data_IF_110494226706
#
_entry.id   IF_110494226706
#
_cell.length_a   1.000
_cell.length_b   1.000
_cell.length_c   1.000
_cell.angle_alpha   90.00
_cell.angle_beta   90.00
_cell.angle_gamma   90.00
#
_symmetry.space_group_name_H-M   'P 1'
#
loop_
_entity.id
_entity.type
_entity.pdbx_description
1 polymer ?
#
# COMPACT_ATOMS: atom_id res chain seq x y z
N UNK A 1 -10.15 -32.69 -12.84
CA UNK A 1 -11.18 -33.30 -12.53
C UNK A 1 -11.24 -33.68 -10.89
N UNK A 2 -12.68 -32.94 -10.56
CA UNK A 2 -12.44 -32.94 -8.51
C UNK A 2 -12.63 -33.70 -7.65
N UNK A 3 -11.15 -33.54 -6.74
CA UNK A 3 -11.29 -34.35 -5.80
C UNK A 3 -12.62 -33.74 -4.48
N UNK A 4 -14.02 -33.63 -5.12
CA UNK A 4 -14.94 -33.00 -3.99
C UNK A 4 -16.05 -33.84 -3.67
N UNK A 5 -15.64 -35.23 -3.48
CA UNK A 5 -16.45 -36.22 -3.57
C UNK A 5 -16.34 -36.81 -1.94
N UNK A 6 -15.43 -37.19 -1.28
CA UNK A 6 -14.97 -37.38 -0.15
C UNK A 6 -16.01 -36.98 1.30
N UNK A 7 -16.46 -35.79 1.43
CA UNK A 7 -17.06 -35.38 2.88
C UNK A 7 -18.49 -36.15 2.97
N UNK A 8 -19.08 -35.93 2.06
CA UNK A 8 -20.33 -36.66 2.23
C UNK A 8 -21.19 -38.35 2.00
N UNK A 9 -19.71 -38.48 1.89
CA UNK A 9 -20.03 -40.23 1.52
C UNK A 9 -19.86 -40.96 2.93
N UNK A 10 -18.85 -40.26 3.75
CA UNK A 10 -19.15 -41.02 5.30
C UNK A 10 -19.98 -40.50 6.55
N UNK A 11 -20.90 -39.49 5.94
CA UNK A 11 -22.18 -38.45 6.06
C UNK A 11 -23.41 -40.00 5.92
N UNK A 12 -23.14 -40.45 5.07
CA UNK A 12 -24.40 -41.11 4.30
C UNK A 12 -24.19 -42.89 4.14
N UNK A 13 -23.23 -43.05 5.00
CA UNK A 13 -22.46 -44.79 5.27
C UNK A 13 -22.21 -45.24 3.99
N UNK A 14 -21.87 -44.38 2.86
CA UNK A 14 -21.96 -45.15 1.33
C UNK A 14 -20.21 -45.65 1.48
N UNK A 15 -20.41 -46.59 0.82
CA UNK A 15 -18.94 -47.48 0.94
C UNK A 15 -18.23 -47.16 -0.86
N UNK A 16 -17.41 -46.40 -0.61
CA UNK A 16 -16.13 -46.09 -1.97
C UNK A 16 -15.73 -47.42 -2.44
N UNK A 17 -16.54 -47.64 -3.59
CA UNK A 17 -15.72 -49.01 -4.17
C UNK A 17 -15.09 -48.91 -5.41
N UNK A 18 -14.16 -47.53 -5.63
CA UNK A 18 -13.11 -47.20 -6.88
C UNK A 18 -11.94 -47.53 -5.85
N UNK A 19 -11.22 -48.57 -6.51
CA UNK A 19 -9.98 -48.45 -6.08
C UNK A 19 -9.27 -47.47 -6.04
N UNK A 20 -9.34 -46.69 -7.62
CA UNK A 20 -7.86 -45.37 -7.58
C UNK A 20 -8.70 -44.56 -6.42
N UNK A 21 -9.30 -44.65 -5.75
CA UNK A 21 -10.38 -43.51 -4.44
C UNK A 21 -9.51 -43.89 -3.44
N UNK A 22 -9.57 -45.36 -3.14
CA UNK A 22 -9.29 -45.71 -1.95
C UNK A 22 -7.90 -45.44 -1.14
N UNK A 23 -7.08 -45.56 -1.80
CA UNK A 23 -5.80 -44.47 -1.88
C UNK A 23 -5.61 -43.30 -0.86
N UNK A 24 -6.38 -42.24 -1.76
CA UNK A 24 -6.71 -40.84 -1.53
C UNK A 24 -7.22 -40.68 -0.10
N UNK A 25 -8.09 -41.80 -0.35
CA UNK A 25 -9.64 -41.49 1.35
C UNK A 25 -8.66 -42.09 2.36
N UNK A 26 -7.72 -43.37 2.03
CA UNK A 26 -7.26 -43.58 3.13
C UNK A 26 -6.18 -42.57 4.19
N UNK A 27 -5.24 -41.99 2.96
CA UNK A 27 -4.57 -40.59 3.09
C UNK A 27 -4.97 -39.63 3.91
N UNK A 28 -6.35 -39.02 3.37
CA UNK A 28 -7.10 -38.62 4.22
C UNK A 28 -7.89 -38.39 5.18
N UNK A 29 -7.98 -39.78 5.52
CA UNK A 29 -8.76 -40.04 6.91
C UNK A 29 -7.15 -40.43 7.46
N UNK A 30 -6.04 -40.79 7.19
CA UNK A 30 -5.31 -40.93 8.41
C UNK A 30 -5.04 -39.21 8.47
N UNK A 31 -4.88 -38.15 7.81
CA UNK A 31 -4.60 -37.13 7.97
C UNK A 31 -5.63 -36.46 8.91
N UNK A 32 -6.93 -36.80 8.98
CA UNK A 32 -8.12 -36.32 9.90
C UNK A 32 -7.96 -36.29 10.97
N UNK A 33 -7.17 -37.92 11.55
CA UNK A 33 -7.02 -38.84 12.86
C UNK A 33 -6.87 -37.74 14.55
N UNK A 34 -5.82 -36.48 13.40
CA UNK A 34 -6.02 -35.61 15.11
C UNK A 34 -6.90 -34.61 15.03
N UNK A 35 -7.97 -34.68 16.13
CA UNK A 35 -9.05 -33.95 16.18
C UNK A 35 -8.36 -32.86 17.09
N UNK A 36 -7.78 -31.55 16.74
CA UNK A 36 -7.69 -30.72 17.00
C UNK A 36 -8.28 -30.33 18.27
N UNK A 37 -8.63 -30.38 19.88
CA UNK A 37 -9.04 -30.17 20.48
C UNK A 37 -8.55 -28.61 20.44
N UNK A 38 -9.18 -27.50 20.13
CA UNK A 38 -9.08 -26.22 20.66
C UNK A 38 -7.38 -25.76 20.57
N UNK A 39 -7.04 -24.82 19.40
CA UNK A 39 -6.57 -23.66 19.36
C UNK A 39 -6.95 -23.19 17.88
N UNK A 40 -8.01 -22.43 18.53
CA UNK A 40 -8.15 -20.93 17.42
C UNK A 40 -7.11 -20.44 16.85
N UNK A 41 -6.19 -20.69 15.92
CA UNK A 41 -5.00 -19.83 16.15
C UNK A 41 -5.52 -19.10 14.70
N UNK A 42 -5.63 -17.93 14.75
CA UNK A 42 -5.71 -16.89 13.45
C UNK A 42 -5.14 -17.46 12.33
N UNK A 43 -5.97 -17.53 11.20
CA UNK A 43 -5.62 -17.39 10.20
C UNK A 43 -5.40 -16.44 9.21
N UNK A 44 -3.97 -15.98 9.63
CA UNK A 44 -3.70 -14.86 8.62
C UNK A 44 -4.02 -14.02 8.34
N UNK A 45 -4.35 -13.09 9.24
CA UNK A 45 -4.23 -11.30 8.97
C UNK A 45 -2.53 -10.77 8.54
N UNK A 46 -2.16 -10.32 7.71
CA UNK A 46 -0.85 -10.29 7.27
C UNK A 46 -0.07 -9.70 8.45
N UNK A 47 1.09 -9.81 8.89
CA UNK A 47 1.46 -9.15 9.94
C UNK A 47 1.94 -7.79 10.22
N UNK A 48 2.15 -7.24 8.83
CA UNK A 48 1.85 -5.75 8.80
C UNK A 48 1.06 -5.03 9.27
N UNK A 49 -0.34 -5.56 9.28
CA UNK A 49 -1.88 -4.65 8.95
C UNK A 49 -1.95 -4.58 10.52
N UNK A 50 -1.45 -2.86 10.52
CA UNK A 50 -1.96 -1.88 12.46
C UNK A 50 -3.34 -2.50 12.36
N UNK A 51 -3.32 -2.25 13.70
CA UNK A 51 -4.71 -2.59 14.11
C UNK A 51 -5.61 -1.12 13.60
N UNK A 52 -7.11 -1.37 13.68
CA UNK A 52 -7.62 -0.03 13.02
C UNK A 52 -7.48 1.90 14.00
N UNK A 53 -6.71 2.43 13.60
CA UNK A 53 -7.03 3.75 13.80
C UNK A 53 -7.30 4.60 12.71
N UNK A 54 -7.98 6.19 13.21
CA UNK A 54 -8.41 7.12 12.32
C UNK A 54 -7.23 7.22 11.36
N UNK A 55 -5.97 7.69 12.07
CA UNK A 55 -4.48 7.78 11.51
C UNK A 55 -4.10 6.87 10.82
N UNK A 56 -3.94 5.26 10.86
CA UNK A 56 -3.73 4.04 10.24
C UNK A 56 -5.13 4.00 8.91
N UNK A 57 -6.01 4.41 8.95
CA UNK A 57 -7.03 4.45 8.46
C UNK A 57 -6.44 5.23 7.20
N UNK A 58 -6.29 6.50 7.54
CA UNK A 58 -5.76 7.88 6.65
C UNK A 58 -4.02 7.69 5.81
N UNK A 59 -4.06 6.72 6.38
CA UNK A 59 -2.09 6.49 5.97
C UNK A 59 -2.49 5.31 5.06
N UNK A 60 -3.27 4.49 4.89
CA UNK A 60 -4.22 3.16 4.50
C UNK A 60 -4.47 3.72 3.37
N UNK A 61 -5.77 4.78 2.92
CA UNK A 61 -5.80 5.57 2.08
C UNK A 61 -4.49 6.16 1.28
N UNK A 62 -4.03 6.89 2.17
CA UNK A 62 -3.06 7.73 1.49
C UNK A 62 -1.78 6.76 0.74
N UNK A 63 -1.75 5.37 1.35
CA UNK A 63 -0.64 4.74 0.53
C UNK A 63 -1.22 4.66 -0.54
N UNK A 64 -2.92 3.30 -0.82
CA UNK A 64 -3.31 3.22 -1.65
C UNK A 64 -2.86 4.01 -2.66
N UNK A 65 -3.31 5.28 -2.61
CA UNK A 65 -3.24 6.52 -3.90
C UNK A 65 -2.03 6.89 -4.31
N UNK A 66 -0.88 6.51 -3.79
CA UNK A 66 0.43 6.67 -4.00
C UNK A 66 1.20 5.40 -4.54
N UNK A 67 0.97 4.35 -4.32
CA UNK A 67 1.18 3.41 -4.58
C UNK A 67 0.59 2.48 -6.31
N UNK A 68 -0.32 3.57 -5.86
CA UNK A 68 -1.15 2.35 -7.38
C UNK A 68 -1.87 3.88 -8.42
N UNK A 69 -1.09 4.81 -7.74
CA UNK A 69 -1.51 6.41 -8.74
C UNK A 69 -3.17 6.64 -9.64
N UNK A 70 -3.66 6.38 -7.68
CA UNK A 70 -4.77 6.69 -8.34
C UNK A 70 -5.46 8.16 -7.79
N UNK A 71 -6.31 8.13 -8.90
CA UNK A 71 -6.78 10.36 -8.51
C UNK A 71 -7.28 10.10 -7.09
N UNK A 72 -6.83 11.40 -6.66
CA UNK A 72 -7.17 11.82 -5.28
C UNK A 72 -8.82 11.95 -5.03
N UNK A 73 -9.54 11.77 -6.26
CA UNK A 73 -11.16 12.20 -6.37
C UNK A 73 -11.87 10.65 -6.32
N UNK A 74 -10.71 9.37 -5.96
CA UNK A 74 -11.41 8.31 -5.94
C UNK A 74 -12.00 8.14 -4.62
N UNK A 75 -11.59 8.96 -3.63
CA UNK A 75 -12.01 8.86 -2.29
C UNK A 75 -13.59 9.58 -2.09
N UNK A 76 -13.70 10.20 -2.88
CA UNK A 76 -15.03 10.83 -3.28
C UNK A 76 -16.34 10.17 -3.93
N UNK A 77 -16.09 9.06 -4.41
CA UNK A 77 -16.47 7.69 -4.97
C UNK A 77 -17.10 7.39 -4.09
N UNK A 78 -19.02 7.34 -3.97
CA UNK A 78 -19.77 6.92 -3.30
C UNK A 78 -19.83 5.44 -3.06
N UNK A 79 -19.46 4.77 -3.75
CA UNK A 79 -19.04 3.60 -4.35
C UNK A 79 -18.15 2.66 -3.21
N UNK A 80 -17.34 3.38 -3.43
CA UNK A 80 -15.81 3.30 -2.46
C UNK A 80 -16.03 3.40 -1.44
N UNK A 81 -16.61 4.86 -0.75
CA UNK A 81 -17.22 4.29 0.42
C UNK A 81 -18.13 3.97 0.88
N UNK A 82 -18.81 3.42 0.52
CA UNK A 82 -20.55 2.40 0.55
C UNK A 82 -19.60 1.21 1.35
N UNK A 83 -18.01 0.49 0.39
CA UNK A 83 -17.55 -0.36 0.70
C UNK A 83 -16.73 -0.36 2.14
N UNK A 84 -16.55 1.39 2.27
CA UNK A 84 -15.58 1.18 3.98
C UNK A 84 -16.84 0.80 4.97
N UNK A 85 -17.66 1.85 4.75
CA UNK A 85 -19.16 1.54 5.63
C UNK A 85 -19.68 0.07 6.07
N UNK A 86 -19.43 -0.50 4.77
CA UNK A 86 -19.99 -2.05 4.51
C UNK A 86 -19.00 -2.90 5.66
N UNK A 87 -17.65 -2.90 5.73
CA UNK A 87 -16.55 -3.35 5.83
C UNK A 87 -16.35 -3.18 7.78
N UNK A 88 -17.18 -1.84 8.13
CA UNK A 88 -17.11 -1.53 9.13
C UNK A 88 -18.31 -0.74 10.19
N UNK A 89 -19.36 -1.02 11.04
CA UNK A 89 -20.19 -0.90 11.37
C UNK A 89 -20.21 0.25 12.05
N UNK A 90 -19.09 0.44 12.62
CA UNK A 90 -19.41 2.00 13.27
C UNK A 90 -18.99 3.51 12.70
N UNK A 91 -18.37 2.75 11.91
CA UNK A 91 -17.42 4.03 10.69
C UNK A 91 -18.69 4.92 10.09
N UNK A 92 -18.69 5.75 10.04
CA UNK A 92 -19.80 7.59 9.48
C UNK A 92 -18.69 7.59 8.57
N UNK A 93 -19.96 8.05 7.07
CA UNK A 93 -19.00 8.71 6.22
C UNK A 93 -18.34 10.32 6.50
N UNK A 94 -18.80 10.38 7.31
CA UNK A 94 -18.05 11.97 8.09
C UNK A 94 -16.39 11.28 8.55
N UNK A 95 -16.56 10.38 8.79
CA UNK A 95 -15.29 10.18 9.45
C UNK A 95 -14.39 9.48 8.28
N UNK A 96 -14.96 9.10 6.85
CA UNK A 96 -14.23 8.84 5.80
C UNK A 96 -13.03 10.19 5.90
N UNK A 97 -12.01 10.35 5.08
CA UNK A 97 -10.89 11.45 4.64
C UNK A 97 -11.85 11.72 3.35
N UNK A 98 -11.74 13.28 3.15
CA UNK A 98 -11.83 13.48 1.69
C UNK A 98 -10.82 13.88 1.32
N UNK A 99 -10.62 14.30 0.11
CA UNK A 99 -9.53 14.58 -1.17
C UNK A 99 -9.14 15.82 -0.46
N UNK A 100 -9.87 16.81 0.08
CA UNK A 100 -9.16 17.94 0.65
C UNK A 100 -7.51 17.23 2.05
N UNK A 101 -8.17 15.85 2.96
CA UNK A 101 -7.65 15.61 4.01
C UNK A 101 -6.49 15.17 3.48
N UNK A 102 -6.62 14.04 2.68
CA UNK A 102 -5.46 13.24 2.14
C UNK A 102 -4.75 13.68 1.31
N UNK A 103 -4.72 15.08 0.57
CA UNK A 103 -4.01 15.99 0.04
C UNK A 103 -3.36 16.71 1.16
N UNK A 104 -3.94 17.35 2.23
CA UNK A 104 -2.73 17.85 2.76
C UNK A 104 -2.13 16.81 3.88
N UNK A 105 -2.68 15.69 4.13
CA UNK A 105 -1.56 14.40 4.31
C UNK A 105 -0.35 14.12 3.58
N UNK A 106 -0.41 13.77 2.25
CA UNK A 106 0.22 14.20 1.03
C UNK A 106 1.01 14.92 1.35
N UNK A 107 0.92 16.30 1.87
CA UNK A 107 2.19 17.24 1.61
C UNK A 107 2.79 17.15 2.79
N UNK A 108 1.90 16.42 4.03
CA UNK A 108 3.08 16.35 5.05
C UNK A 108 3.72 15.06 5.14
N UNK A 109 3.48 14.50 4.62
CA UNK A 109 4.70 12.75 4.04
C UNK A 109 5.67 13.48 3.29
N UNK A 110 5.26 14.11 2.20
CA UNK A 110 6.21 15.16 1.28
C UNK A 110 7.40 15.93 1.91
N UNK A 111 6.71 16.87 3.06
CA UNK A 111 7.85 17.95 3.56
C UNK A 111 8.60 17.05 4.60
N UNK A 112 8.61 15.96 5.29
CA UNK A 112 8.92 15.32 5.83
C UNK A 112 10.10 14.82 5.19
N UNK A 113 10.03 13.74 4.13
CA UNK A 113 10.41 13.04 2.96
C UNK A 113 11.91 13.98 2.89
N UNK A 114 10.69 15.29 1.81
CA UNK A 114 12.23 16.34 1.63
C UNK A 114 12.83 17.21 2.44
N UNK A 115 12.82 17.30 3.70
CA UNK A 115 13.55 17.25 4.86
C UNK A 115 14.87 16.61 5.18
N UNK A 116 14.34 15.37 4.96
CA UNK A 116 15.25 13.99 4.79
C UNK A 116 16.51 14.21 3.95
N UNK A 117 15.86 13.97 2.69
CA UNK A 117 16.46 14.57 1.44
C UNK A 117 17.40 15.71 1.82
N UNK A 118 16.82 16.80 2.01
CA UNK A 118 18.06 18.07 2.35
C UNK A 118 19.02 17.53 3.19
N UNK A 119 18.73 16.66 4.39
CA UNK A 119 20.06 16.73 4.86
C UNK A 119 21.18 15.80 4.12
N UNK A 120 20.70 14.61 3.33
CA UNK A 120 21.71 13.86 2.17
C UNK A 120 22.01 14.16 1.23
N UNK A 121 20.74 15.19 0.66
CA UNK A 121 21.41 16.29 -0.95
C UNK A 121 22.31 17.22 -0.45
N UNK A 122 23.57 17.36 0.61
CA UNK A 122 24.42 18.36 0.97
C UNK A 122 25.24 18.17 -0.32
N UNK A 123 25.22 17.64 -1.10
CA UNK A 123 25.87 17.33 -2.41
C UNK A 123 25.04 17.08 -3.55
N UNK A 124 24.35 17.91 -4.31
CA UNK A 124 23.44 17.29 -5.35
C UNK A 124 23.84 18.26 -6.63
N UNK A 125 23.87 16.76 -8.37
CA UNK A 125 23.75 17.44 -9.13
C UNK A 125 22.71 17.30 -9.39
N UNK A 126 22.33 18.81 -9.87
CA UNK A 126 20.66 18.99 -10.97
C UNK A 126 21.10 18.51 -12.57
N UNK A 127 20.53 17.36 -12.60
CA UNK A 127 20.70 17.48 -14.31
C UNK A 127 19.28 18.24 -14.94
N UNK A 128 20.09 19.36 -15.94
CA UNK A 128 18.85 19.93 -16.29
C UNK A 128 19.20 19.80 -17.96
N UNK A 129 17.44 18.76 -18.29
CA UNK A 129 17.81 18.65 -19.56
C UNK A 129 17.08 19.03 -20.89
N UNK A 130 17.03 20.36 -20.74
CA UNK A 130 16.82 20.88 -22.17
C UNK A 130 17.84 22.08 -22.14
N UNK A 131 18.61 22.19 -22.83
CA UNK A 131 19.70 23.00 -22.69
C UNK A 131 19.66 24.71 -23.10
N UNK A 132 18.76 24.98 -24.05
CA UNK A 132 18.51 26.11 -24.55
C UNK A 132 17.52 26.90 -23.10
N UNK A 133 16.73 26.82 -22.31
CA UNK A 133 16.18 27.53 -21.72
C UNK A 133 16.63 26.94 -20.29
N UNK A 134 18.43 26.44 -20.26
CA UNK A 134 18.24 26.15 -18.92
C UNK A 134 19.29 27.60 -18.09
N UNK A 135 20.17 28.25 -19.37
CA UNK A 135 20.74 29.61 -19.08
C UNK A 135 19.92 30.47 -18.31
N UNK A 136 18.63 31.07 -18.31
CA UNK A 136 18.11 31.63 -17.78
C UNK A 136 17.85 31.32 -16.60
N UNK A 137 17.14 30.37 -16.37
CA UNK A 137 17.05 29.23 -14.93
C UNK A 137 18.14 29.34 -14.39
N UNK A 138 19.90 28.93 -14.19
CA UNK A 138 21.13 29.23 -13.77
C UNK A 138 21.39 30.58 -13.27
N UNK A 139 21.05 31.79 -14.16
CA UNK A 139 21.20 33.51 -13.88
C UNK A 139 20.22 33.23 -12.59
N UNK A 140 18.32 32.87 -12.76
CA UNK A 140 18.04 32.69 -11.37
C UNK A 140 18.23 32.41 -10.48
N UNK A 141 18.41 30.90 -10.53
CA UNK A 141 19.36 30.23 -9.47
C UNK A 141 20.23 31.06 -8.45
N UNK A 142 21.49 31.23 -9.67
CA UNK A 142 22.72 32.31 -8.90
C UNK A 142 22.06 33.27 -7.90
N UNK A 143 20.97 33.98 -8.66
CA UNK A 143 20.54 34.90 -7.58
C UNK A 143 20.22 34.55 -6.22
N UNK A 144 19.34 33.78 -6.71
CA UNK A 144 18.21 33.15 -4.69
C UNK A 144 19.31 32.56 -4.20
N UNK A 145 20.56 31.16 -4.95
CA UNK A 145 21.19 30.86 -4.07
C UNK A 145 22.20 31.89 -3.05
N UNK A 146 22.77 32.79 -3.83
CA UNK A 146 23.29 34.11 -3.26
C UNK A 146 22.55 34.92 -2.42
N UNK A 147 21.56 35.09 -2.13
CA UNK A 147 20.41 35.78 -1.49
C UNK A 147 20.46 34.59 0.04
N UNK A 148 20.71 33.56 -0.26
CA UNK A 148 20.69 32.91 0.97
C UNK A 148 21.97 32.67 1.73
N UNK A 149 23.02 33.54 0.65
CA UNK A 149 24.75 33.11 1.54
C UNK A 149 24.80 31.60 0.74
N UNK A 150 24.51 31.15 -0.09
CA UNK A 150 25.31 29.99 -0.90
C UNK A 150 26.61 30.43 -1.84
N UNK A 151 27.06 30.52 -1.93
CA UNK A 151 28.08 30.79 -3.12
C UNK A 151 27.78 29.97 -4.16
N UNK A 152 27.36 30.91 -5.51
CA UNK A 152 27.31 29.50 -6.56
C UNK A 152 27.53 30.72 -8.08
N UNK A 153 27.95 29.28 -8.81
CA UNK A 153 28.54 30.83 -10.12
C UNK A 153 28.11 29.62 -11.42
N UNK A 154 27.00 30.08 -12.10
CA UNK A 154 26.44 28.82 -12.97
C UNK A 154 27.33 28.89 -14.11
N UNK A 155 28.52 29.39 -14.59
CA UNK A 155 28.91 29.38 -15.22
C UNK A 155 30.42 28.15 -14.88
N UNK A 156 30.77 27.80 -13.80
CA UNK A 156 31.85 27.36 -13.65
C UNK A 156 30.91 25.57 -12.95
N UNK A 157 30.20 26.06 -12.68
CA UNK A 157 28.82 25.00 -12.01
C UNK A 157 28.29 23.93 -12.81
N UNK A 158 29.00 24.00 -14.26
CA UNK A 158 28.60 23.15 -15.31
C UNK A 158 29.56 22.05 -15.82
N UNK A 159 29.25 20.62 -15.35
CA UNK A 159 29.75 19.86 -16.22
C UNK A 159 29.16 19.78 -17.77
N UNK A 160 30.23 19.75 -18.55
CA UNK A 160 30.10 20.05 -20.18
C UNK A 160 30.78 18.72 -20.75
#
# INVERSE_FOLDING_TARGET
MYVLVDIRCDQFNIPITAEISKRAVASYRASKGKSSSQSTSSKERPEDIREYSYEAFVDAITQFIIADDQSLNVIESPHLRRIFLLLRQDLKDSDIPHRTTIRNHVKEIWDEHLKGLEEEIKIGWVTLDNASNNDTFMVSLERELRAHGIPFDHTKNRIR
#
